data_IF_699644550774
#
_entry.id   IF_699644550774
#
_cell.length_a   1.000
_cell.length_b   1.000
_cell.length_c   1.000
_cell.angle_alpha   90.00
_cell.angle_beta   90.00
_cell.angle_gamma   90.00
#
_symmetry.space_group_name_H-M   'P 1'
#
loop_
_entity.id
_entity.type
_entity.pdbx_description
1 polymer ?
#
# COMPACT_ATOMS: atom_id res chain seq x y z
N UNK A 1 -18.95 -16.28 -7.87
CA UNK A 1 -17.48 -16.85 -6.46
C UNK A 1 -16.93 -15.33 -6.34
N UNK A 2 -17.90 -15.03 -5.10
CA UNK A 2 -18.25 -13.97 -4.85
C UNK A 2 -17.32 -13.64 -3.71
N UNK A 3 -16.15 -13.25 -3.98
CA UNK A 3 -14.81 -12.71 -3.11
C UNK A 3 -15.27 -11.48 -2.24
N UNK A 4 -15.21 -12.30 -0.66
CA UNK A 4 -15.08 -11.64 0.81
C UNK A 4 -13.87 -10.45 0.55
N UNK A 5 -14.30 -9.36 0.07
CA UNK A 5 -13.48 -7.97 -0.15
C UNK A 5 -12.97 -7.87 0.97
N UNK A 6 -11.91 -8.19 1.83
CA UNK A 6 -10.52 -7.75 2.56
C UNK A 6 -10.68 -6.55 2.05
N UNK A 7 -11.06 -5.49 1.93
CA UNK A 7 -10.66 -4.43 1.45
C UNK A 7 -9.31 -4.09 2.17
N UNK A 8 -8.90 -4.16 3.34
CA UNK A 8 -8.15 -4.53 4.32
C UNK A 8 -6.72 -5.15 3.21
N UNK A 9 -6.77 -6.43 2.73
CA UNK A 9 -5.88 -7.02 2.36
C UNK A 9 -5.53 -6.80 1.45
N UNK A 10 -5.91 -5.89 0.52
CA UNK A 10 -5.31 -4.98 -1.02
C UNK A 10 -4.48 -3.62 -0.68
N UNK A 11 -4.57 -3.00 0.87
CA UNK A 11 -4.26 -1.92 0.76
C UNK A 11 -2.70 -1.57 0.72
N UNK A 12 -1.91 -2.55 1.66
CA UNK A 12 -0.28 -3.13 1.57
C UNK A 12 0.20 -3.30 -0.10
N UNK A 13 -0.45 -4.27 -0.92
CA UNK A 13 0.19 -4.20 -1.98
C UNK A 13 -0.18 -3.06 -2.71
N UNK A 14 -1.49 -2.19 -2.73
CA UNK A 14 -2.01 -0.87 -3.40
C UNK A 14 -0.78 -0.34 -3.04
N UNK A 15 -0.69 0.59 -2.35
CA UNK A 15 0.44 1.35 -1.81
C UNK A 15 2.06 0.54 -2.18
N UNK A 16 2.17 -0.31 -2.30
CA UNK A 16 3.80 -1.16 -2.69
C UNK A 16 3.39 -0.74 -4.40
N UNK A 17 2.53 -1.03 -5.16
CA UNK A 17 2.62 -0.71 -6.70
C UNK A 17 2.79 1.01 -6.42
N UNK A 18 2.12 1.52 -6.02
CA UNK A 18 1.91 3.18 -6.13
C UNK A 18 3.74 3.53 -5.60
N UNK A 19 4.38 3.11 -4.79
CA UNK A 19 5.21 3.74 -4.24
C UNK A 19 6.34 3.77 -5.51
N UNK A 20 6.08 1.54 -5.91
CA UNK A 20 7.13 1.19 -6.95
C UNK A 20 6.65 2.20 -7.92
N UNK A 21 5.95 2.77 -8.81
CA UNK A 21 5.52 2.88 -9.37
C UNK A 21 6.25 5.05 -9.57
N UNK A 22 6.12 5.82 -8.52
CA UNK A 22 6.67 6.55 -8.54
C UNK A 22 8.32 6.57 -8.20
N UNK A 23 8.65 5.81 -7.59
CA UNK A 23 10.11 5.28 -7.48
C UNK A 23 10.85 5.13 -8.91
N UNK A 24 10.58 4.74 -9.40
CA UNK A 24 10.51 4.54 -10.91
C UNK A 24 10.45 5.60 -11.85
N UNK A 25 9.73 6.50 -11.68
CA UNK A 25 9.78 7.83 -12.33
C UNK A 25 11.18 8.64 -12.14
N UNK A 26 11.01 8.28 -10.46
CA UNK A 26 12.44 8.67 -10.03
C UNK A 26 14.27 8.64 -10.61
N UNK A 27 14.03 7.04 -11.19
CA UNK A 27 15.23 6.50 -11.04
C UNK A 27 15.80 5.88 -10.23
N UNK A 28 15.14 6.01 -8.51
CA UNK A 28 15.34 5.37 -7.51
C UNK A 28 14.11 4.32 -7.12
N UNK A 29 13.87 3.24 -7.75
CA UNK A 29 13.15 2.24 -7.42
C UNK A 29 12.51 1.46 -5.85
N UNK A 30 13.93 1.51 -5.14
CA UNK A 30 14.40 1.01 -3.54
C UNK A 30 13.20 2.43 -2.99
N UNK A 31 13.58 3.14 -2.95
CA UNK A 31 12.74 4.59 -2.29
C UNK A 31 11.47 4.37 -2.54
N UNK A 32 10.98 4.45 -3.61
CA UNK A 32 9.71 4.57 -3.79
C UNK A 32 8.92 3.47 -2.78
N UNK A 33 9.43 1.78 -3.09
CA UNK A 33 8.79 0.95 -3.22
C UNK A 33 8.85 1.29 -1.47
N UNK A 34 9.65 1.33 -0.70
CA UNK A 34 9.76 1.54 0.60
C UNK A 34 8.73 2.70 1.22
N UNK A 35 9.00 3.63 0.74
CA UNK A 35 7.97 5.26 1.21
C UNK A 35 6.62 4.06 0.86
N UNK A 36 6.33 3.71 -0.49
CA UNK A 36 4.67 3.07 -0.94
C UNK A 36 4.11 1.67 0.55
N UNK A 37 5.36 0.78 0.83
CA UNK A 37 5.27 0.09 1.62
C UNK A 37 4.61 0.38 3.00
N UNK A 38 5.65 1.50 3.54
CA UNK A 38 5.63 2.18 4.65
C UNK A 38 4.30 2.95 4.77
N UNK A 39 4.19 3.82 4.02
CA UNK A 39 2.48 4.42 3.30
C UNK A 39 1.16 3.69 4.21
N UNK A 40 1.46 2.48 2.80
CA UNK A 40 0.51 1.08 2.86
C UNK A 40 0.10 0.62 4.20
N UNK A 41 1.56 0.20 5.26
CA UNK A 41 1.51 -0.16 6.56
C UNK A 41 0.26 0.94 7.70
N UNK A 42 1.02 2.37 7.37
CA UNK A 42 0.52 2.91 8.26
C UNK A 42 -1.02 3.51 7.66
N UNK A 43 -1.41 3.15 6.72
CA UNK A 43 -3.00 3.55 6.23
C UNK A 43 -3.68 2.40 5.96
N UNK A 44 -3.23 0.97 6.32
CA UNK A 44 -3.97 -0.01 6.60
C UNK A 44 -4.14 -0.07 8.44
N UNK A 45 -2.75 0.77 8.91
CA UNK A 45 -2.99 0.80 10.59
C UNK A 45 -4.72 1.43 10.82
N UNK A 46 -4.44 2.60 10.49
CA UNK A 46 -5.31 3.85 10.84
C UNK A 46 -6.69 3.67 9.88
N UNK A 47 -6.95 2.63 8.92
CA UNK A 47 -8.10 2.36 8.61
C UNK A 47 -8.89 0.89 9.10
N UNK A 48 -7.71 0.12 9.73
CA UNK A 48 -8.08 -0.95 10.90
C UNK A 48 -8.66 -0.27 12.02
N UNK A 49 -8.22 1.09 12.61
CA UNK A 49 -8.29 1.53 13.72
C UNK A 49 -9.71 2.15 13.73
N UNK A 50 -10.40 2.66 12.60
CA UNK A 50 -11.40 3.33 12.37
C UNK A 50 -12.45 2.33 12.12
N UNK A 51 -12.10 1.12 11.89
CA UNK A 51 -13.33 -0.65 11.81
C UNK A 51 -13.38 -0.81 12.68
N UNK A 52 -12.68 -1.06 14.26
CA UNK A 52 -13.13 -1.41 15.50
C UNK A 52 -13.77 -0.34 16.00
#
# INVERSE_FOLDING_TARGET
MAKKKNLNGVLVPAGCLIGLGIGMIYGRPDVGVLIGLGCGFVAYFIASKFKS
#
